data_IF_010936619826
#
_entry.id   IF_010936619826
#
_cell.length_a   1.000
_cell.length_b   1.000
_cell.length_c   1.000
_cell.angle_alpha   90.00
_cell.angle_beta   90.00
_cell.angle_gamma   90.00
#
_symmetry.space_group_name_H-M   'P 1'
#
loop_
_entity.id
_entity.type
_entity.pdbx_description
1 polymer ?
#
# COMPACT_ATOMS: atom_id res chain seq x y z
N UNK A 1 -21.28 16.24 17.56
CA UNK A 1 -21.51 14.87 17.14
C UNK A 1 -20.53 14.09 18.03
N UNK A 2 -21.84 12.75 18.87
CA UNK A 2 -20.92 11.88 19.90
C UNK A 2 -20.55 10.68 19.10
N UNK A 3 -19.25 10.21 18.97
CA UNK A 3 -18.51 9.29 18.77
C UNK A 3 -18.95 7.98 19.73
N UNK A 4 -18.71 7.62 20.58
CA UNK A 4 -18.85 7.15 21.80
C UNK A 4 -20.30 5.68 21.32
N UNK A 5 -19.39 4.86 21.47
CA UNK A 5 -19.73 3.26 21.09
C UNK A 5 -19.85 3.26 19.68
N UNK A 6 -19.06 4.16 18.83
CA UNK A 6 -18.88 3.49 17.18
C UNK A 6 -17.46 3.12 16.79
N UNK A 7 -17.58 1.85 16.80
CA UNK A 7 -15.96 1.37 16.02
C UNK A 7 -15.90 2.25 14.84
N UNK A 8 -14.19 2.16 15.13
CA UNK A 8 -13.40 2.86 14.18
C UNK A 8 -12.36 2.19 13.46
N UNK A 9 -12.58 1.95 12.14
CA UNK A 9 -11.53 1.42 11.47
C UNK A 9 -10.56 2.43 11.20
N UNK A 10 -8.93 1.87 11.68
CA UNK A 10 -8.06 2.88 11.21
C UNK A 10 -7.47 2.40 9.78
N UNK A 11 -7.26 3.17 8.99
CA UNK A 11 -6.72 2.48 7.60
C UNK A 11 -5.40 3.67 7.15
N UNK A 12 -4.21 2.49 7.43
CA UNK A 12 -2.98 3.74 7.44
C UNK A 12 -2.64 3.89 5.41
N UNK A 13 -1.84 4.99 5.15
CA UNK A 13 -1.64 5.19 4.16
C UNK A 13 0.08 5.34 4.06
N UNK A 14 0.65 4.64 4.97
CA UNK A 14 2.04 4.94 5.14
C UNK A 14 2.90 4.59 3.56
N UNK A 15 2.29 3.08 3.12
CA UNK A 15 2.93 2.80 1.99
C UNK A 15 2.64 2.65 0.77
N UNK A 16 1.29 3.84 1.19
CA UNK A 16 1.15 4.44 -0.46
C UNK A 16 0.72 5.78 -0.62
N UNK A 17 0.11 6.75 0.22
CA UNK A 17 0.62 8.15 -0.09
C UNK A 17 1.49 8.59 0.33
N UNK A 18 3.02 8.25 1.52
CA UNK A 18 3.67 8.35 2.24
C UNK A 18 5.14 7.27 1.02
N UNK A 19 4.92 7.27 -0.42
CA UNK A 19 5.53 6.94 -0.98
C UNK A 19 5.73 8.38 -1.87
N UNK A 20 4.86 9.67 -1.78
CA UNK A 20 4.94 11.08 -2.81
C UNK A 20 6.10 11.67 -1.95
N UNK A 21 6.35 11.88 -0.39
CA UNK A 21 7.50 12.36 -0.22
C UNK A 21 8.80 11.84 -0.25
N UNK A 22 8.85 10.31 -0.51
CA UNK A 22 9.99 9.50 -0.28
C UNK A 22 10.34 9.21 -2.23
N UNK A 23 9.77 10.09 -2.94
CA UNK A 23 9.05 10.57 -4.27
C UNK A 23 9.25 8.59 -4.93
N UNK A 24 9.15 7.92 -3.97
CA UNK A 24 8.53 6.54 -4.67
C UNK A 24 9.56 5.86 -4.73
N UNK A 25 11.05 5.93 -3.17
CA UNK A 25 12.21 5.35 -3.27
C UNK A 25 12.32 4.46 -2.06
N UNK A 26 11.10 3.96 -1.86
CA UNK A 26 11.58 3.44 -0.23
C UNK A 26 11.33 1.89 -0.81
N UNK A 27 12.48 1.11 -0.01
CA UNK A 27 13.35 0.05 -0.49
C UNK A 27 12.45 -1.12 0.37
N UNK A 28 12.13 -2.31 -0.65
CA UNK A 28 11.64 -3.27 0.71
C UNK A 28 11.53 -3.94 1.78
N UNK A 29 12.79 -3.25 2.39
CA UNK A 29 13.52 -3.65 3.71
C UNK A 29 12.51 -2.62 4.09
N UNK A 30 12.56 -1.76 4.06
CA UNK A 30 11.87 -0.16 4.92
C UNK A 30 10.05 -0.31 4.36
N UNK A 31 9.97 -1.27 3.45
CA UNK A 31 8.44 -1.47 3.04
C UNK A 31 7.95 -2.42 4.34
N UNK A 32 8.53 -3.59 4.34
CA UNK A 32 8.45 -4.27 5.38
C UNK A 32 8.38 -4.47 6.74
N UNK A 33 9.19 -3.39 6.90
CA UNK A 33 9.77 -2.97 8.46
C UNK A 33 8.62 -2.42 8.88
N UNK A 34 8.07 -1.50 8.29
CA UNK A 34 7.01 -0.38 8.51
C UNK A 34 5.50 -1.40 8.85
N UNK A 35 5.43 -2.02 7.48
CA UNK A 35 4.10 -2.70 7.45
C UNK A 35 3.89 -3.71 8.64
N UNK A 36 5.44 -4.49 9.06
CA UNK A 36 5.56 -5.59 10.28
C UNK A 36 4.90 -4.77 11.16
N UNK A 37 5.58 -3.45 11.62
CA UNK A 37 5.27 -2.61 13.19
C UNK A 37 3.75 -2.01 13.10
N UNK A 38 3.15 -1.41 11.86
CA UNK A 38 1.79 -1.17 11.62
C UNK A 38 0.91 -2.73 12.32
N UNK A 39 1.01 -3.90 11.70
CA UNK A 39 0.54 -4.86 12.32
C UNK A 39 0.53 -5.44 13.36
N UNK A 40 1.68 -5.13 13.85
CA UNK A 40 1.97 -5.26 15.49
C UNK A 40 1.36 -4.32 16.14
N UNK A 41 0.99 -3.06 16.17
CA UNK A 41 0.45 -1.79 16.57
C UNK A 41 -1.20 -1.95 15.95
N UNK A 42 -1.59 -3.22 15.91
CA UNK A 42 -2.80 -4.07 15.85
C UNK A 42 -3.98 -2.44 14.27
N UNK A 43 -3.23 -2.36 13.57
CA UNK A 43 -3.74 -1.27 12.63
C UNK A 43 -4.44 -2.48 11.14
N UNK A 44 -6.09 -2.31 11.41
CA UNK A 44 -6.45 -3.50 10.29
C UNK A 44 -6.49 -3.41 8.58
N UNK A 45 -6.08 -2.40 8.45
CA UNK A 45 -5.99 -1.63 7.26
C UNK A 45 -4.54 -1.24 6.72
N UNK A 46 -3.50 -1.81 5.75
CA UNK A 46 -2.74 -0.79 5.68
C UNK A 46 -2.40 -1.04 3.55
N UNK A 47 -2.37 0.15 3.62
CA UNK A 47 -2.06 0.43 1.65
C UNK A 47 -0.64 0.16 1.35
N UNK A 48 -0.59 -0.52 0.42
CA UNK A 48 0.71 -0.43 -0.24
C UNK A 48 0.37 -0.41 -1.78
N UNK A 49 1.02 0.36 -2.52
CA UNK A 49 1.13 0.73 -4.26
C UNK A 49 2.05 2.11 -4.24
N UNK A 50 2.81 2.37 -5.22
CA UNK A 50 2.85 3.76 -6.22
C UNK A 50 2.21 4.84 -5.11
N UNK A 51 2.38 5.95 -4.98
CA UNK A 51 1.56 7.31 -4.65
C UNK A 51 0.73 7.38 -5.27
N UNK A 52 0.68 7.07 -6.79
CA UNK A 52 -0.25 7.28 -7.46
C UNK A 52 -1.71 5.83 -7.97
N UNK A 53 -1.56 5.37 -6.95
CA UNK A 53 -1.73 3.61 -7.37
C UNK A 53 -1.46 3.18 -8.13
N UNK A 54 -2.08 1.67 -8.31
CA UNK A 54 -1.64 0.23 -9.37
C UNK A 54 -0.81 1.08 -10.61
N UNK A 55 0.48 1.14 -10.75
CA UNK A 55 0.54 1.30 -12.37
C UNK A 55 0.72 2.77 -12.39
N UNK A 56 0.86 3.78 -11.53
CA UNK A 56 1.69 4.78 -11.15
C UNK A 56 2.98 5.34 -12.01
N UNK A 57 3.95 4.37 -11.72
CA UNK A 57 5.07 4.27 -12.68
C UNK A 57 5.18 5.07 -13.68
N UNK A 58 5.76 5.60 -14.09
CA UNK A 58 5.95 6.64 -15.20
C UNK A 58 6.43 7.99 -14.59
N UNK A 59 7.12 8.49 -15.71
CA UNK A 59 7.49 9.92 -16.11
C UNK A 59 6.84 11.21 -15.71
N UNK A 60 5.29 10.73 -15.51
CA UNK A 60 4.30 12.03 -14.84
C UNK A 60 4.78 11.88 -13.19
N UNK A 61 4.60 10.63 -12.75
CA UNK A 61 4.47 10.71 -11.46
C UNK A 61 5.57 10.36 -10.55
N UNK A 62 6.47 9.78 -11.31
CA UNK A 62 8.27 9.17 -10.87
C UNK A 62 8.00 8.07 -11.27
N UNK A 63 9.35 7.52 -11.22
CA UNK A 63 9.85 5.73 -11.42
C UNK A 63 9.76 5.17 -9.87
N UNK A 64 9.18 4.82 -8.82
CA UNK A 64 9.29 4.04 -7.96
C UNK A 64 11.08 3.35 -8.48
N UNK A 65 11.36 2.84 -6.88
CA UNK A 65 12.22 2.16 -6.74
C UNK A 65 12.10 0.73 -7.19
N UNK A 66 10.92 0.08 -6.89
CA UNK A 66 10.76 -1.25 -7.21
C UNK A 66 8.80 -0.67 -7.84
N UNK A 67 8.64 -2.13 -8.17
CA UNK A 67 7.08 -2.29 -8.69
C UNK A 67 6.17 -2.68 -7.94
N UNK A 68 4.76 -2.18 -8.54
CA UNK A 68 3.88 -2.45 -7.18
C UNK A 68 3.82 -4.07 -6.91
N UNK A 69 3.89 -5.06 -7.91
CA UNK A 69 4.18 -6.65 -7.62
C UNK A 69 4.86 -6.79 -6.59
N UNK A 70 6.36 -6.12 -6.64
CA UNK A 70 7.50 -6.85 -5.67
C UNK A 70 7.19 -6.08 -3.99
N UNK A 71 6.57 -4.79 -4.12
CA UNK A 71 5.99 -3.92 -3.10
C UNK A 71 5.21 -4.84 -2.67
N UNK A 72 3.81 -5.47 -3.13
CA UNK A 72 2.78 -6.44 -2.52
C UNK A 72 3.55 -7.59 -2.00
N UNK A 73 3.92 -8.28 -3.09
CA UNK A 73 4.79 -9.68 -2.88
C UNK A 73 6.15 -9.53 -1.35
N UNK A 74 6.11 -8.82 -1.48
CA UNK A 74 7.03 -8.25 0.05
C UNK A 74 6.11 -8.35 1.79
N UNK A 75 5.65 -7.72 1.19
CA UNK A 75 4.67 -7.05 2.42
C UNK A 75 3.58 -8.16 2.91
N UNK A 76 2.98 -7.96 2.10
CA UNK A 76 1.75 -9.26 2.26
C UNK A 76 2.20 -10.82 3.07
N UNK A 77 3.38 -11.30 2.96
CA UNK A 77 3.29 -12.48 3.61
C UNK A 77 3.98 -12.51 4.97
N UNK A 78 4.32 -10.85 5.43
CA UNK A 78 5.15 -10.62 6.79
C UNK A 78 4.29 -10.02 7.32
N UNK A 79 2.45 -9.97 7.19
CA UNK A 79 1.05 -9.79 7.85
C UNK A 79 0.62 -11.43 8.73
N UNK A 80 0.10 -10.69 9.82
CA UNK A 80 -0.18 -11.61 11.02
C UNK A 80 -1.93 -11.79 10.88
N UNK A 81 -2.12 -10.02 10.82
CA UNK A 81 -3.81 -9.76 11.03
C UNK A 81 -3.86 -8.62 10.16
N UNK A 82 -3.27 -7.50 9.79
CA UNK A 82 -3.81 -6.68 8.66
C UNK A 82 -3.90 -7.06 7.61
N UNK A 83 -5.13 -6.60 6.76
CA UNK A 83 -5.39 -6.66 5.54
C UNK A 83 -4.83 -5.34 4.89
N UNK A 84 -4.67 -6.36 3.32
CA UNK A 84 -3.73 -5.00 2.58
C UNK A 84 -4.87 -4.87 1.59
N UNK A 85 -4.54 -3.13 0.87
CA UNK A 85 -5.17 -2.42 0.44
C UNK A 85 -4.22 -1.83 -1.12
N UNK A 86 -5.11 -1.25 -2.02
CA UNK A 86 -4.01 -1.20 -3.17
C UNK A 86 -5.37 0.13 -3.93
N UNK A 87 -4.60 1.06 -3.86
CA UNK A 87 -5.42 2.31 -4.93
C UNK A 87 -5.48 1.89 -6.37
N UNK A 88 -6.52 2.03 -7.17
CA UNK A 88 -6.12 2.36 -8.31
C UNK A 88 -6.87 3.55 -8.71
N UNK A 89 -6.43 3.94 -9.88
CA UNK A 89 -6.93 5.41 -10.50
C UNK A 89 -7.46 4.95 -11.94
N UNK A 90 -8.62 5.07 -12.45
CA UNK A 90 -9.11 4.35 -13.79
C UNK A 90 -8.72 5.42 -14.62
N UNK A 91 -7.75 5.03 -15.72
CA UNK A 91 -6.80 5.90 -16.55
C UNK A 91 -5.48 5.88 -16.78
N UNK A 92 -4.74 5.43 -15.18
CA UNK A 92 -3.21 5.26 -14.70
C UNK A 92 -3.52 3.71 -14.49
N UNK A 93 -4.20 2.89 -14.02
CA UNK A 93 -4.12 1.91 -12.97
C UNK A 93 -5.47 0.98 -14.47
N UNK A 94 -5.12 -0.58 -14.38
CA UNK A 94 -6.25 -1.13 -15.13
C UNK A 94 -6.69 -2.16 -14.09
N UNK A 95 -7.30 -3.08 -15.13
CA UNK A 95 -8.53 -4.37 -14.42
C UNK A 95 -7.26 -5.41 -14.14
N UNK A 96 -6.14 -5.41 -14.90
CA UNK A 96 -4.76 -6.32 -15.00
C UNK A 96 -3.69 -5.70 -13.84
N UNK A 97 -3.88 -4.48 -13.43
CA UNK A 97 -3.30 -4.54 -12.39
C UNK A 97 -4.14 -5.54 -11.53
N UNK A 98 -5.31 -4.48 -11.17
CA UNK A 98 -6.25 -4.90 -9.71
C UNK A 98 -6.55 -6.59 -10.07
N UNK A 99 -6.39 -7.33 -10.81
CA UNK A 99 -6.07 -8.66 -10.81
C UNK A 99 -4.74 -9.31 -10.27
N UNK A 100 -4.06 -8.97 -11.09
CA UNK A 100 -2.30 -8.96 -10.29
C UNK A 100 -2.44 -8.85 -8.38
N UNK A 101 -2.32 -7.64 -8.24
CA UNK A 101 -2.92 -7.16 -7.05
C UNK A 101 -3.46 -8.07 -6.17
N UNK A 102 -4.64 -8.61 -6.45
CA UNK A 102 -5.59 -10.38 -5.86
C UNK A 102 -5.06 -11.25 -6.14
N UNK A 103 -4.47 -11.25 -6.58
CA UNK A 103 -4.02 -12.36 -7.35
C UNK A 103 -2.25 -12.95 -5.65
N UNK A 104 -1.89 -11.80 -5.50
CA UNK A 104 -0.67 -12.09 -4.65
C UNK A 104 -1.33 -11.49 -3.41
N UNK A 105 -2.54 -11.21 -2.87
CA UNK A 105 -3.01 -11.54 -1.63
C UNK A 105 -4.13 -9.93 -1.16
#
# INVERSE_FOLDING_TARGET
MTVKGKKITVHDMTLRDGMHPKRHQMTLEQMTSIAQGLDAAGIPLIEVTHGDGLGGSSVNYGFPAHTDEEYLSAVIPTLKQAKVSALLLPGIGTVDHLKMARDLG
#
